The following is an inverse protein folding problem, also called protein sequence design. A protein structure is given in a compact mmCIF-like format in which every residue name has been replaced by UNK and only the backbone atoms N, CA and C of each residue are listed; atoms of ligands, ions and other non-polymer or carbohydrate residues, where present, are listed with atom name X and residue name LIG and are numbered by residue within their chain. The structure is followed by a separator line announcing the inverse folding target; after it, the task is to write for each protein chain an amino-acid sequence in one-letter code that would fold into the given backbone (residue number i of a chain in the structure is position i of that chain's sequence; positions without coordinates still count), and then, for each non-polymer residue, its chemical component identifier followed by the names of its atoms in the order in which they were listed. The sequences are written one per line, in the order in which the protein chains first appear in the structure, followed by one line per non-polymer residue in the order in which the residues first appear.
data_IF_982427909745
#
_entry.id   IF_982427909745
#
_cell.length_a   1.000
_cell.length_b   1.000
_cell.length_c   1.000
_cell.angle_alpha   90.00
_cell.angle_beta   90.00
_cell.angle_gamma   90.00
#
_symmetry.space_group_name_H-M   'P 1'
#
loop_
_entity.id
_entity.type
_entity.pdbx_description
1 polymer ?
#
# COMPACT_ATOMS: atom_id res chain seq x y z
N UNK A 1 -12.25 1.96 12.89
CA UNK A 1 -13.34 2.19 14.12
C UNK A 1 -13.82 0.33 14.06
N UNK A 2 -13.58 -0.50 13.06
CA UNK A 2 -13.91 -2.36 13.60
C UNK A 2 -12.90 -2.39 14.36
N UNK A 3 -11.31 -2.54 14.66
CA UNK A 3 -10.13 -2.81 14.83
C UNK A 3 -9.93 -2.54 16.10
N UNK A 4 -10.11 -1.43 16.30
CA UNK A 4 -9.89 -0.12 17.47
C UNK A 4 -8.13 0.85 17.65
N UNK A 5 -8.04 0.16 16.07
CA UNK A 5 -6.14 0.62 16.15
C UNK A 5 -6.06 1.86 15.98
N UNK A 6 -5.53 2.91 17.11
CA UNK A 6 -5.18 4.12 17.07
C UNK A 6 -3.96 4.42 16.70
N UNK A 7 -3.23 3.58 17.31
CA UNK A 7 -1.80 4.03 17.58
C UNK A 7 -1.30 4.00 15.85
N UNK A 8 -0.47 4.96 15.64
CA UNK A 8 0.60 5.24 14.28
C UNK A 8 1.55 3.72 14.12
N UNK A 9 2.00 2.95 14.98
CA UNK A 9 2.65 1.81 14.60
C UNK A 9 1.55 0.57 14.09
N UNK A 10 0.82 0.60 15.31
CA UNK A 10 -0.74 0.01 14.86
C UNK A 10 -0.81 -0.29 13.00
N UNK A 11 -1.43 1.22 12.48
CA UNK A 11 -1.78 1.22 11.50
C UNK A 11 -0.65 1.15 10.41
N UNK A 12 0.56 1.30 10.82
CA UNK A 12 1.72 1.16 9.84
C UNK A 12 1.93 -0.47 9.71
N UNK A 13 1.95 -1.32 10.75
CA UNK A 13 2.11 -2.78 10.22
C UNK A 13 0.91 -2.77 9.67
N UNK A 14 -0.33 -2.58 10.17
CA UNK A 14 -1.83 -3.28 9.14
C UNK A 14 -1.52 -2.62 7.52
N UNK A 15 -0.73 -1.13 7.50
CA UNK A 15 -0.67 -0.72 5.51
C UNK A 15 0.34 -1.75 5.49
N UNK A 16 1.23 -2.31 6.09
CA UNK A 16 2.46 -3.03 5.45
C UNK A 16 1.92 -4.44 5.11
N UNK A 17 0.97 -5.07 6.54
CA UNK A 17 0.47 -6.63 5.80
C UNK A 17 -0.63 -6.52 4.55
N UNK A 18 -1.34 -5.18 4.45
CA UNK A 18 -2.62 -5.51 3.52
C UNK A 18 -1.30 -4.66 1.78
N UNK A 19 -0.25 -4.68 2.15
CA UNK A 19 0.96 -3.78 0.59
C UNK A 19 0.93 -5.70 0.51
N UNK A 20 1.77 -6.19 1.34
CA UNK A 20 2.19 -7.56 1.07
C UNK A 20 1.27 -8.71 0.62
N UNK A 21 0.33 -8.84 1.41
CA UNK A 21 -1.29 -9.62 0.56
C UNK A 21 -1.81 -9.23 -0.61
N UNK A 22 -1.61 -7.71 -1.01
CA UNK A 22 -2.02 -7.35 -2.32
C UNK A 22 -1.31 -7.49 -3.84
N UNK A 23 0.21 -7.60 -2.82
CA UNK A 23 1.18 -7.65 -3.90
C UNK A 23 1.31 -9.53 -4.42
N UNK A 24 1.19 -10.46 -3.41
CA UNK A 24 0.65 -11.76 -3.65
C UNK A 24 0.27 -11.93 -4.22
N UNK A 25 -1.38 -11.49 -3.75
CA UNK A 25 -2.34 -11.60 -5.25
C UNK A 25 -1.85 -11.28 -6.65
N UNK A 26 -1.64 -10.25 -6.42
CA UNK A 26 -0.99 -9.71 -8.04
C UNK A 26 -0.07 -10.74 -8.45
N UNK A 27 0.95 -10.36 -7.96
CA UNK A 27 1.95 -11.50 -8.20
C UNK A 27 1.12 -13.16 -8.45
N UNK A 28 0.66 -14.29 -7.78
CA UNK A 28 -0.13 -15.17 -8.21
C UNK A 28 -1.02 -14.97 -9.17
N UNK A 29 -2.03 -13.94 -9.18
CA UNK A 29 -2.61 -13.72 -10.55
C UNK A 29 -2.00 -13.31 -12.31
N UNK A 30 -0.77 -13.14 -11.30
CA UNK A 30 0.24 -12.38 -13.02
C UNK A 30 0.78 -13.85 -13.56
N UNK A 31 1.19 -14.45 -12.52
CA UNK A 31 1.75 -15.72 -12.49
C UNK A 31 1.09 -17.00 -12.86
N UNK A 32 -0.47 -17.15 -13.05
CA UNK A 32 -0.93 -18.29 -13.45
C UNK A 32 -1.12 -18.26 -14.91
N UNK A 33 -0.77 -19.15 -15.20
CA UNK A 33 -0.43 -19.19 -16.95
C UNK A 33 0.48 -19.71 -17.81
N UNK A 34 1.17 -20.71 -17.05
CA UNK A 34 2.44 -21.53 -17.49
C UNK A 34 3.48 -21.10 -18.55
N UNK A 35 3.38 -19.55 -18.96
CA UNK A 35 4.59 -19.02 -19.60
C UNK A 35 5.70 -18.02 -18.63
N UNK A 36 6.58 -17.70 -19.31
CA UNK A 36 7.63 -16.37 -18.92
C UNK A 36 6.29 -15.58 -18.12
N UNK A 37 6.34 -14.66 -16.91
CA UNK A 37 5.84 -13.52 -16.24
C UNK A 37 5.89 -12.61 -17.48
N UNK A 38 4.72 -12.13 -17.90
CA UNK A 38 4.21 -11.31 -18.79
C UNK A 38 4.47 -9.73 -17.81
N UNK A 39 4.85 -8.87 -18.11
CA UNK A 39 4.63 -7.29 -17.22
C UNK A 39 3.39 -7.06 -18.02
N UNK A 40 2.55 -6.87 -18.56
CA UNK A 40 1.31 -6.90 -19.05
C UNK A 40 0.42 -7.54 -18.16
N UNK A 41 0.85 -8.88 -17.77
CA UNK A 41 -0.29 -9.16 -16.76
C UNK A 41 -0.32 -9.20 -16.11
N UNK A 42 1.27 -9.21 -15.59
CA UNK A 42 1.45 -8.37 -13.96
C UNK A 42 0.71 -6.68 -13.72
N UNK A 43 0.80 -6.04 -14.82
CA UNK A 43 0.09 -4.45 -14.67
C UNK A 43 -0.97 -4.38 -14.54
N UNK A 44 -1.93 -5.48 -15.60
CA UNK A 44 -3.54 -5.60 -15.41
C UNK A 44 -4.25 -6.12 -14.44
N UNK A 45 -3.94 -7.24 -13.83
CA UNK A 45 -3.86 -8.08 -12.27
C UNK A 45 -3.76 -6.40 -11.46
N UNK A 46 -2.62 -6.04 -11.26
CA UNK A 46 -2.17 -4.90 -10.18
C UNK A 46 -3.74 -3.79 -10.66
N UNK A 47 -3.96 -3.26 -11.92
CA UNK A 47 -5.10 -2.60 -11.85
C UNK A 47 -6.63 -3.47 -11.67
N UNK A 48 -6.88 -4.06 -11.81
CA UNK A 48 -7.90 -4.76 -11.66
C UNK A 48 -7.80 -5.12 -10.02
N UNK A 49 -7.27 -5.38 -8.93
CA UNK A 49 -7.03 -5.09 -7.92
C UNK A 49 -7.35 -4.02 -7.08
N UNK A 50 -6.49 -3.09 -7.49
CA UNK A 50 -6.63 -1.38 -7.06
C UNK A 50 -8.22 -1.09 -7.41
N UNK A 51 -8.67 -0.80 -8.62
CA UNK A 51 -10.17 -1.07 -8.51
C UNK A 51 -10.96 -1.58 -7.81
N UNK A 52 -10.86 -2.65 -7.66
CA UNK A 52 -11.56 -3.58 -6.80
C UNK A 52 -11.37 -3.15 -4.87
N UNK A 53 -10.24 -2.91 -4.69
CA UNK A 53 -10.35 -2.14 -3.41
C UNK A 53 -10.30 -0.39 -3.10
N UNK A 54 -10.57 -0.36 -4.15
CA UNK A 54 -10.73 1.02 -4.34
C UNK A 54 -12.62 1.65 -4.36
N UNK A 55 -13.09 0.52 -5.14
CA UNK A 55 -14.19 0.80 -5.07
C UNK A 55 -15.53 0.18 -3.87
N UNK A 56 -14.32 -0.65 -3.05
CA UNK A 56 -14.87 -1.39 -1.89
C UNK A 56 -15.03 -0.57 -0.86
N UNK A 57 -13.45 0.51 -1.09
CA UNK A 57 -13.23 1.62 0.18
C UNK A 57 -14.32 2.98 -0.05
N UNK A 58 -14.32 2.96 -1.21
CA UNK A 58 -15.75 4.19 -1.36
C UNK A 58 -16.92 3.79 -1.05
N UNK A 59 -17.15 2.23 -1.45
CA UNK A 59 -18.23 1.81 -1.22
C UNK A 59 -19.04 1.95 0.93
N UNK A 60 -17.91 1.70 1.34
CA UNK A 60 -18.08 1.65 2.54
C UNK A 60 -18.02 3.13 3.37
N UNK A 61 -16.66 4.07 2.29
CA UNK A 61 -17.30 5.34 2.94
C UNK A 61 -18.74 6.25 2.82
N UNK A 62 -19.33 5.77 1.12
CA UNK A 62 -20.85 6.33 1.01
C UNK A 62 -21.94 5.87 2.26
N UNK A 63 -21.63 4.61 2.92
CA UNK A 63 -22.66 3.69 4.21
C UNK A 63 -22.45 4.67 5.38
N UNK A 64 -21.40 5.73 5.55
CA UNK A 64 -21.16 6.43 7.04
C UNK A 64 -20.65 7.42 6.75
N UNK A 65 -21.27 8.56 6.72
CA UNK A 65 -20.86 9.88 6.64
C UNK A 65 -19.58 10.23 7.66
N UNK A 66 -19.41 10.00 8.70
CA UNK A 66 -17.89 9.89 9.77
C UNK A 66 -16.75 9.23 8.86
N UNK A 67 -17.11 8.19 8.20
CA UNK A 67 -15.98 7.77 7.37
C UNK A 67 -15.72 8.01 6.32
N UNK A 68 -16.52 8.71 5.41
CA UNK A 68 -16.46 9.67 4.14
C UNK A 68 -15.59 10.90 5.01
N UNK A 69 -15.55 11.79 5.51
CA UNK A 69 -15.29 12.88 6.11
C UNK A 69 -13.59 12.60 6.22
N UNK A 70 -13.48 11.58 7.05
CA UNK A 70 -11.63 10.67 7.20
C UNK A 70 -11.23 10.16 6.30
N UNK A 71 -11.93 9.79 5.36
CA UNK A 71 -11.46 9.70 3.93
C UNK A 71 -10.63 10.64 3.16
N UNK A 72 -11.65 11.82 2.99
CA UNK A 72 -11.11 12.82 2.54
C UNK A 72 -10.24 13.44 2.88
N UNK A 73 -10.15 13.48 4.33
CA UNK A 73 -8.81 14.13 4.28
C UNK A 73 -7.31 13.57 4.81
N UNK A 74 -8.21 11.97 4.63
CA UNK A 74 -6.56 11.33 4.48
C UNK A 74 -6.08 10.94 3.03
N UNK A 75 -7.01 11.23 1.76
CA UNK A 75 -6.90 11.65 0.45
C UNK A 75 -6.09 12.73 0.13
N UNK A 76 -6.63 14.13 0.88
CA UNK A 76 -5.79 15.03 0.70
C UNK A 76 -4.73 15.47 1.66
N UNK A 77 -4.42 14.49 2.26
CA UNK A 77 -3.24 14.58 2.82
C UNK A 77 -2.72 15.03 3.90
N UNK A 78 -2.42 14.96 4.75
CA UNK A 78 -1.66 16.53 5.66
C UNK A 78 -1.11 15.79 6.86
N UNK A 79 0.11 16.52 6.79
CA UNK A 79 1.14 16.79 7.82
C UNK A 79 0.83 17.23 9.10
N UNK A 80 -0.49 17.96 9.27
CA UNK A 80 -0.48 18.98 10.26
C UNK A 80 -0.62 18.85 11.75
N UNK A 81 -1.07 17.31 11.78
CA UNK A 81 -1.58 16.35 13.01
C UNK A 81 -0.60 15.96 13.61
N UNK A 82 0.55 15.75 12.99
CA UNK A 82 1.27 14.30 13.31
C UNK A 82 2.51 14.63 14.07
N UNK A 83 2.76 14.12 14.91
CA UNK A 83 3.90 14.50 16.62
C UNK A 83 5.30 13.95 15.69
N UNK A 84 5.97 14.42 16.22
CA UNK A 84 7.52 14.02 16.06
C UNK A 84 7.66 12.54 16.41
N UNK A 85 6.87 12.03 17.12
CA UNK A 85 7.21 10.35 17.56
C UNK A 85 6.64 9.82 15.97
N UNK A 86 5.73 10.10 15.80
CA UNK A 86 4.99 9.38 13.85
C UNK A 86 6.09 9.34 13.01
N UNK A 87 6.53 10.42 13.29
CA UNK A 87 7.67 10.59 12.28
C UNK A 87 9.23 9.54 12.41
N UNK A 88 9.31 9.78 13.82
CA UNK A 88 10.36 8.50 14.05
C UNK A 88 9.94 7.27 13.50
N UNK A 89 8.83 6.71 13.58
CA UNK A 89 8.53 5.57 13.76
C UNK A 89 8.07 4.87 12.15
N UNK A 90 8.18 6.19 11.91
CA UNK A 90 7.72 6.37 9.47
C UNK A 90 9.57 5.95 9.18
N UNK A 91 10.11 7.04 9.88
CA UNK A 91 11.02 7.11 8.95
C UNK A 91 12.18 6.18 9.04
N UNK A 92 12.30 5.33 10.04
CA UNK A 92 12.83 4.35 10.10
C UNK A 92 12.64 3.07 9.15
N UNK A 93 11.33 2.84 8.62
CA UNK A 93 11.66 1.88 7.37
C UNK A 93 11.15 2.44 6.10
N UNK A 94 11.49 3.84 6.14
CA UNK A 94 11.65 4.74 4.99
C UNK A 94 13.11 4.35 4.69
N UNK A 95 13.86 4.68 5.62
CA UNK A 95 15.55 4.98 5.39
C UNK A 95 15.56 3.15 5.07
N UNK A 96 14.99 2.25 5.70
CA UNK A 96 15.76 0.85 4.83
C UNK A 96 15.27 0.41 3.95
N UNK A 97 14.48 0.79 3.02
CA UNK A 97 13.67 0.41 2.19
C UNK A 97 14.52 1.59 1.39
N UNK A 98 15.18 2.74 1.40
CA UNK A 98 15.38 3.18 0.35
C UNK A 98 16.95 3.01 0.47
N UNK A 99 17.46 2.06 1.24
CA UNK A 99 18.98 1.91 1.52
C UNK A 99 18.84 0.18 0.60
N UNK A 100 17.96 -0.63 1.07
CA UNK A 100 17.77 -1.85 -0.04
C UNK A 100 17.74 -1.68 -1.00
N UNK A 101 17.05 -0.39 -1.54
CA UNK A 101 16.81 0.21 -3.22
C UNK A 101 18.05 0.31 -3.69
N UNK A 102 18.73 1.38 -3.23
CA UNK A 102 19.98 1.77 -3.59
C UNK A 102 21.12 0.54 -3.53
N UNK A 103 21.63 -0.50 -2.59
CA UNK A 103 21.67 -2.03 -3.29
C UNK A 103 21.13 -2.99 -3.92
N UNK A 104 19.93 -2.38 -4.48
CA UNK A 104 19.76 -3.51 -5.67
C UNK A 104 20.03 -2.80 -6.62
N UNK A 105 19.91 -0.79 -6.69
CA UNK A 105 20.47 -0.45 -8.35
C UNK A 105 20.92 -1.16 -9.15
N UNK A 106 22.01 -1.60 -8.87
CA UNK A 106 23.12 -2.34 -10.31
C UNK A 106 21.94 -3.44 -10.90
N UNK A 107 21.69 -4.57 -9.83
CA UNK A 107 20.50 -5.39 -10.41
C UNK A 107 19.37 -4.77 -11.44
N UNK A 108 18.66 -4.04 -10.99
CA UNK A 108 17.84 -3.43 -11.64
C UNK A 108 18.04 -2.70 -12.82
N UNK A 109 19.38 -1.94 -13.06
CA UNK A 109 19.85 -1.27 -13.98
C UNK A 109 20.45 -2.73 -15.58
N UNK A 110 20.65 -4.21 -14.91
CA UNK A 110 20.47 -5.32 -15.35
C UNK A 110 19.95 -5.61 -15.98
N UNK A 111 18.00 -5.42 -15.46
CA UNK A 111 17.18 -5.89 -16.27
C UNK A 111 16.50 -5.02 -16.97
N UNK A 112 16.85 -3.59 -17.43
CA UNK A 112 16.76 -2.98 -18.24
C UNK A 112 17.27 -2.78 -19.49
#
# INVERSE_FOLDING_TARGET
ALFGFTSPSEQLVMAFCGALAASLVVAFTGSQGGGQLSPVRLTLAGVALAAVLEGLSNGIALLNPDVYDQLRFWQAGSLDIRTLDTLKVVAFPVFISAAVALCLSRALNSLS
#
